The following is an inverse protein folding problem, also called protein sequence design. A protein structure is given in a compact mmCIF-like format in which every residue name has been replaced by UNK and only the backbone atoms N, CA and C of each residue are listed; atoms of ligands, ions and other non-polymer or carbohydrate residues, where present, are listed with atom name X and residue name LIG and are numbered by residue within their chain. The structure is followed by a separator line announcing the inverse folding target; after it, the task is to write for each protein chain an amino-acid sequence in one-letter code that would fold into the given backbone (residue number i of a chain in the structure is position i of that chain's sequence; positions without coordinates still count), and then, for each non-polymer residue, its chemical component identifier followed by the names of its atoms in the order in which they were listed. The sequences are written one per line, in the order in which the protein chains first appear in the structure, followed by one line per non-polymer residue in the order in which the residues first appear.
data_IF_117905939063
#
_entry.id   IF_117905939063
#
_cell.length_a   1.000
_cell.length_b   1.000
_cell.length_c   1.000
_cell.angle_alpha   90.00
_cell.angle_beta   90.00
_cell.angle_gamma   90.00
#
_symmetry.space_group_name_H-M   'P 1'
#
loop_
_entity.id
_entity.type
_entity.pdbx_description
1 polymer ?
#
# COMPACT_ATOMS: atom_id res chain seq x y z
N UNK A 1 -10.90 -3.44 -16.16
CA UNK A 1 -10.24 -2.56 -17.63
C UNK A 1 -10.19 -1.46 -17.84
N UNK A 2 -11.52 -0.71 -16.78
CA UNK A 2 -11.60 0.55 -17.23
C UNK A 2 -10.57 1.54 -16.24
N UNK A 3 -9.57 0.99 -15.23
CA UNK A 3 -9.14 1.74 -14.57
C UNK A 3 -7.66 2.42 -15.27
N UNK A 4 -6.87 1.77 -16.26
CA UNK A 4 -5.84 2.27 -17.35
C UNK A 4 -6.21 3.84 -17.60
N UNK A 5 -6.99 4.28 -18.31
CA UNK A 5 -7.07 5.41 -18.45
C UNK A 5 -7.32 6.81 -17.55
N UNK A 6 -7.49 6.33 -16.20
CA UNK A 6 -7.30 7.35 -15.12
C UNK A 6 -5.59 7.22 -14.87
N UNK A 7 -5.32 6.93 -15.06
CA UNK A 7 -3.51 6.85 -14.40
C UNK A 7 -3.72 6.29 -13.01
N UNK A 8 -3.72 5.04 -12.35
CA UNK A 8 -3.51 4.36 -11.48
C UNK A 8 -2.75 3.60 -11.60
N UNK A 9 -1.61 4.12 -10.94
CA UNK A 9 -0.14 2.99 -10.82
C UNK A 9 -0.28 1.31 -10.54
N UNK A 10 0.01 0.68 -10.94
CA UNK A 10 0.18 -0.73 -10.85
C UNK A 10 1.14 -0.55 -9.71
N UNK A 11 1.29 -1.80 -8.82
CA UNK A 11 2.46 -1.77 -7.77
C UNK A 11 2.02 -3.28 -7.69
N UNK A 12 3.53 -3.87 -7.51
CA UNK A 12 3.78 -5.60 -7.06
C UNK A 12 3.50 -5.77 -5.72
N UNK A 13 2.29 -6.80 -5.93
CA UNK A 13 1.91 -8.08 -4.62
C UNK A 13 2.41 -9.53 -4.73
N UNK A 14 3.31 -9.88 -5.74
CA UNK A 14 4.30 -11.03 -5.87
C UNK A 14 2.96 -11.72 -6.99
N UNK A 15 3.47 -12.78 -8.12
CA UNK A 15 2.59 -13.42 -8.77
C UNK A 15 1.70 -14.15 -7.81
N UNK A 16 2.49 -14.99 -6.81
CA UNK A 16 1.39 -16.63 -6.25
C UNK A 16 0.69 -15.95 -5.15
N UNK A 17 0.69 -14.81 -4.61
CA UNK A 17 0.00 -14.35 -3.61
C UNK A 17 0.58 -15.16 -1.79
N UNK A 18 2.13 -16.05 -1.96
CA UNK A 18 2.93 -16.67 -0.68
C UNK A 18 3.00 -15.73 0.08
N UNK A 19 3.72 -15.90 1.56
CA UNK A 19 3.99 -15.54 2.39
C UNK A 19 5.66 -16.01 2.35
N UNK A 20 6.36 -14.21 2.21
CA UNK A 20 7.30 -14.43 1.92
C UNK A 20 8.47 -15.48 2.20
N UNK A 21 7.86 -15.74 3.73
CA UNK A 21 9.16 -16.91 4.09
C UNK A 21 9.15 -18.29 4.17
N UNK A 22 8.33 -18.25 2.99
CA UNK A 22 7.72 -20.05 2.30
C UNK A 22 9.10 -19.86 1.21
N UNK A 23 9.09 -18.57 0.19
CA UNK A 23 10.22 -18.60 -0.75
C UNK A 23 11.66 -18.96 -0.31
N UNK A 24 12.48 -19.67 -0.69
CA UNK A 24 14.14 -19.50 -1.59
C UNK A 24 13.91 -18.18 -2.20
N UNK A 25 14.91 -17.39 -1.99
CA UNK A 25 15.86 -16.79 -2.71
C UNK A 25 15.35 -16.45 -4.03
N UNK A 26 15.54 -17.64 -4.70
CA UNK A 26 15.52 -17.86 -6.21
C UNK A 26 13.95 -17.50 -6.42
N UNK A 27 13.19 -18.66 -5.78
CA UNK A 27 11.95 -18.74 -5.67
C UNK A 27 11.46 -17.56 -5.59
N UNK A 28 11.32 -16.16 -4.85
CA UNK A 28 11.16 -15.10 -4.71
C UNK A 28 11.06 -14.30 -5.98
N UNK A 29 12.63 -14.77 -6.21
CA UNK A 29 13.02 -13.66 -7.84
C UNK A 29 12.43 -14.03 -9.22
N UNK A 30 12.31 -15.63 -8.84
CA UNK A 30 11.55 -16.05 -10.44
C UNK A 30 9.77 -15.34 -10.20
N UNK A 31 9.14 -15.75 -8.85
CA UNK A 31 7.95 -15.05 -8.37
C UNK A 31 7.45 -13.84 -9.02
N UNK A 32 8.54 -12.70 -8.58
CA UNK A 32 8.30 -11.35 -8.96
C UNK A 32 8.64 -11.11 -10.32
N UNK A 33 9.63 -12.08 -11.34
CA UNK A 33 9.41 -11.82 -12.23
C UNK A 33 8.33 -12.23 -13.23
N UNK A 34 7.85 -12.80 -12.76
CA UNK A 34 6.38 -13.23 -13.61
C UNK A 34 5.64 -12.13 -13.16
N UNK A 35 5.15 -11.82 -11.88
CA UNK A 35 4.24 -10.53 -11.76
C UNK A 35 4.39 -9.51 -12.64
N UNK A 36 5.64 -9.11 -12.58
CA UNK A 36 6.49 -8.04 -13.35
C UNK A 36 5.44 -8.44 -14.78
N UNK A 37 6.37 -9.23 -15.43
CA UNK A 37 5.71 -9.71 -17.04
C UNK A 37 4.11 -9.15 -17.22
N UNK A 38 3.23 -9.61 -16.64
CA UNK A 38 2.18 -9.27 -15.98
C UNK A 38 1.59 -7.99 -15.97
N UNK A 39 2.35 -7.06 -15.04
CA UNK A 39 2.54 -6.12 -14.69
C UNK A 39 2.59 -4.89 -15.84
N UNK A 40 3.54 -5.39 -16.55
CA UNK A 40 4.20 -4.98 -17.61
C UNK A 40 2.99 -5.11 -18.88
N UNK A 41 2.35 -6.02 -19.08
CA UNK A 41 1.32 -5.89 -20.30
C UNK A 41 0.19 -4.84 -20.15
N UNK A 42 0.21 -4.04 -18.70
CA UNK A 42 -1.30 -3.12 -18.53
C UNK A 42 -0.13 -1.58 -18.48
N UNK A 43 1.02 -1.49 -18.02
CA UNK A 43 1.62 -0.41 -18.02
C UNK A 43 3.49 -0.45 -18.62
N UNK A 44 3.68 -0.22 -19.64
CA UNK A 44 4.91 -0.34 -20.29
C UNK A 44 5.87 0.68 -20.19
N UNK A 45 5.34 1.65 -18.89
CA UNK A 45 6.11 3.05 -18.27
C UNK A 45 7.59 2.33 -17.14
N UNK A 46 7.36 0.87 -17.37
CA UNK A 46 8.64 0.13 -16.50
C UNK A 46 9.43 1.03 -15.79
N UNK A 47 8.76 2.07 -14.10
CA UNK A 47 9.41 2.41 -13.43
C UNK A 47 9.15 1.90 -12.49
N UNK A 48 10.36 1.68 -11.23
CA UNK A 48 10.60 0.96 -10.29
C UNK A 48 9.11 1.05 -9.29
N UNK A 49 8.39 0.21 -9.61
CA UNK A 49 7.20 -0.10 -8.94
C UNK A 49 7.53 -0.13 -7.37
N UNK A 50 6.15 0.15 -6.88
CA UNK A 50 5.97 -0.25 -5.38
C UNK A 50 5.82 -1.69 -4.69
N UNK A 51 5.99 -1.82 -3.68
CA UNK A 51 5.68 -3.28 -2.93
C UNK A 51 4.74 -3.35 -2.30
N UNK A 52 3.84 -3.95 -2.10
CA UNK A 52 3.36 -4.60 -1.13
C UNK A 52 3.33 -6.27 -0.71
N UNK A 53 3.58 -6.01 0.77
CA UNK A 53 4.09 -7.41 1.55
C UNK A 53 2.91 -8.34 1.60
N UNK A 54 2.85 -9.64 0.85
CA UNK A 54 1.68 -10.53 0.96
C UNK A 54 1.39 -10.70 2.79
N UNK A 55 0.51 -10.71 3.17
CA UNK A 55 0.52 -10.96 4.56
C UNK A 55 0.77 -10.25 5.53
N UNK A 56 1.61 -8.64 5.09
CA UNK A 56 2.01 -7.95 5.74
C UNK A 56 3.02 -8.16 6.36
N UNK A 57 3.90 -9.94 6.14
CA UNK A 57 4.93 -10.22 7.12
C UNK A 57 6.08 -9.86 6.00
N UNK A 58 6.83 -9.16 6.54
CA UNK A 58 8.33 -8.68 5.75
C UNK A 58 9.00 -9.65 6.33
N UNK A 59 10.01 -10.18 5.66
CA UNK A 59 11.20 -11.62 5.78
C UNK A 59 12.64 -10.23 5.72
N UNK A 60 13.25 -10.14 6.64
CA UNK A 60 15.03 -9.52 6.47
C UNK A 60 15.60 -10.49 5.52
N UNK A 61 15.38 -11.51 5.83
CA UNK A 61 16.69 -12.08 4.33
C UNK A 61 16.22 -11.73 3.14
N UNK A 62 14.75 -11.54 2.99
CA UNK A 62 14.14 -10.74 1.28
C UNK A 62 14.68 -9.34 1.14
N UNK A 63 14.63 -8.76 2.73
CA UNK A 63 14.83 -7.07 2.58
C UNK A 63 15.81 -6.66 1.59
N UNK A 64 16.94 -6.96 1.11
CA UNK A 64 17.97 -6.27 0.56
C UNK A 64 17.88 -6.46 -1.21
N UNK A 65 16.63 -8.11 -1.69
CA UNK A 65 16.20 -7.93 -2.79
C UNK A 65 15.36 -6.97 -2.74
N UNK A 66 14.03 -6.59 -2.25
CA UNK A 66 13.45 -5.78 -2.28
C UNK A 66 13.74 -4.50 -2.28
N UNK A 67 14.45 -4.19 -1.73
CA UNK A 67 15.40 -2.64 -1.48
C UNK A 67 15.79 -2.30 -3.06
N UNK A 68 16.46 -3.32 -3.88
CA UNK A 68 17.28 -3.23 -4.98
C UNK A 68 15.49 -2.67 -6.03
N UNK A 69 15.09 -3.95 -5.57
CA UNK A 69 13.57 -4.03 -7.02
C UNK A 69 12.77 -2.82 -6.68
N UNK A 70 12.28 -2.85 -6.02
CA UNK A 70 11.09 -1.80 -5.38
C UNK A 70 11.40 -0.40 -5.13
N UNK A 71 10.69 0.37 -5.23
CA UNK A 71 10.73 1.88 -4.90
C UNK A 71 10.65 2.17 -3.29
N UNK A 72 9.05 1.57 -3.09
CA UNK A 72 8.65 0.98 -1.83
C UNK A 72 8.62 -0.30 -1.83
N UNK A 73 8.76 -0.40 -0.03
CA UNK A 73 7.56 -1.60 0.46
C UNK A 73 7.10 -1.32 1.92
N UNK A 74 5.73 -1.92 1.98
CA UNK A 74 4.64 -1.57 2.82
C UNK A 74 4.47 -3.04 3.60
N UNK A 75 4.42 -2.90 5.00
CA UNK A 75 3.57 -4.34 5.64
C UNK A 75 2.30 -4.19 5.80
N UNK A 76 1.57 -4.30 6.92
CA UNK A 76 0.42 -3.88 7.80
C UNK A 76 0.53 -3.55 9.06
N UNK A 77 1.61 -3.32 9.54
CA UNK A 77 1.45 -2.30 10.80
C UNK A 77 1.28 -1.45 10.90
N UNK A 78 0.31 -1.18 11.37
CA UNK A 78 -0.47 0.43 11.47
C UNK A 78 0.79 1.47 11.88
N UNK A 79 -0.04 2.55 11.79
CA UNK A 79 1.12 3.55 12.16
C UNK A 79 0.98 4.46 11.14
N UNK A 80 1.79 5.61 11.05
CA UNK A 80 1.94 7.51 10.50
C UNK A 80 3.53 7.39 9.86
N UNK A 81 3.55 6.91 9.02
CA UNK A 81 5.64 7.40 8.16
C UNK A 81 6.07 8.96 8.73
N UNK A 82 6.03 9.34 9.85
CA UNK A 82 7.04 10.30 10.14
C UNK A 82 8.45 10.60 10.83
N UNK A 83 9.13 11.48 10.45
CA UNK A 83 10.17 11.91 10.72
C UNK A 83 11.42 11.10 9.86
N UNK A 84 11.99 10.13 10.72
CA UNK A 84 12.86 9.31 9.43
C UNK A 84 12.33 8.46 8.80
N UNK A 85 11.93 8.20 8.07
CA UNK A 85 10.88 7.26 7.07
C UNK A 85 12.32 6.69 6.18
N UNK A 86 11.87 5.04 6.76
CA UNK A 86 12.36 4.01 5.55
C UNK A 86 10.89 3.45 4.58
N UNK A 87 11.55 3.87 3.24
CA UNK A 87 10.65 3.48 2.19
C UNK A 87 9.83 2.32 1.93
N UNK A 88 11.31 1.29 2.60
CA UNK A 88 10.90 -0.11 2.26
C UNK A 88 10.69 -0.91 3.64
N UNK A 89 9.95 0.38 4.57
CA UNK A 89 9.24 -0.49 5.91
C UNK A 89 8.17 0.70 6.05
N UNK A 90 7.20 0.60 4.94
CA UNK A 90 6.32 1.65 5.48
C UNK A 90 5.03 1.04 6.07
N UNK A 91 4.69 1.71 7.16
CA UNK A 91 3.37 1.84 8.20
C UNK A 91 2.33 1.45 7.29
N UNK A 92 1.18 0.87 7.35
CA UNK A 92 -0.20 1.32 6.66
C UNK A 92 -0.89 0.62 7.48
N UNK A 93 -2.19 1.59 7.36
CA UNK A 93 -3.52 1.26 8.04
C UNK A 93 -4.38 1.16 7.39
N UNK A 94 -5.21 -0.57 7.82
CA UNK A 94 -6.39 -1.02 6.82
C UNK A 94 -7.41 -0.89 7.01
N UNK A 95 -8.33 -0.26 6.20
CA UNK A 95 -9.55 -0.36 6.07
C UNK A 95 -10.43 -1.51 5.71
N UNK A 96 -11.25 -1.82 7.08
CA UNK A 96 -12.01 -3.54 6.99
C UNK A 96 -13.33 -3.30 7.72
N UNK A 97 -14.24 -3.92 7.33
CA UNK A 97 -15.62 -3.74 7.64
C UNK A 97 -15.99 -3.59 9.64
N UNK A 98 -14.78 -4.27 10.08
CA UNK A 98 -14.48 -4.43 11.44
C UNK A 98 -14.71 -3.04 12.31
N UNK A 99 -15.69 -2.34 13.59
CA UNK A 99 -15.53 -1.38 13.85
C UNK A 99 -14.29 -0.97 14.38
N UNK A 100 -13.92 -1.89 15.10
CA UNK A 100 -12.31 -1.53 16.00
C UNK A 100 -11.37 -1.14 14.45
N UNK A 101 -11.29 -1.55 13.32
CA UNK A 101 -10.28 -0.85 12.52
C UNK A 101 -10.76 -0.47 11.93
N UNK A 102 -12.20 0.56 11.87
CA UNK A 102 -12.58 1.47 11.34
C UNK A 102 -12.44 3.19 11.98
N UNK A 103 -12.70 2.27 13.51
CA UNK A 103 -12.62 3.65 14.56
C UNK A 103 -10.82 3.66 14.35
N UNK A 104 -10.05 2.73 14.45
CA UNK A 104 -8.64 2.90 14.45
C UNK A 104 -8.31 3.74 13.17
N UNK A 105 -8.59 3.59 12.28
CA UNK A 105 -8.25 4.29 11.18
C UNK A 105 -9.01 5.77 11.62
N UNK A 106 -9.79 6.36 11.61
CA UNK A 106 -10.43 7.47 12.05
C UNK A 106 -9.21 8.05 13.12
N UNK A 107 -8.81 7.26 14.65
CA UNK A 107 -7.86 8.03 15.08
C UNK A 107 -6.48 8.10 14.58
N UNK A 108 -6.28 7.22 13.44
CA UNK A 108 -4.65 7.65 12.58
C UNK A 108 -4.70 9.09 11.57
N UNK A 109 -6.14 8.99 11.48
CA UNK A 109 -6.30 10.41 10.10
C UNK A 109 -6.44 11.45 11.38
N UNK A 110 -6.86 11.40 12.24
CA UNK A 110 -6.90 12.31 13.51
C UNK A 110 -5.66 13.14 13.45
N UNK A 111 -4.77 11.70 14.10
CA UNK A 111 -3.55 12.38 14.77
C UNK A 111 -2.56 12.36 13.31
N UNK A 112 -2.83 11.92 11.98
CA UNK A 112 -1.47 13.07 10.86
C UNK A 112 -2.18 14.18 10.28
N UNK A 113 -3.91 14.55 10.63
CA UNK A 113 -4.23 15.56 10.79
C UNK A 113 -3.97 16.89 11.46
N UNK A 114 -3.83 16.50 13.34
CA UNK A 114 -3.27 17.17 13.86
C UNK A 114 -1.53 17.44 13.42
N UNK A 115 -0.95 16.57 14.02
CA UNK A 115 0.69 16.30 14.24
C UNK A 115 1.32 16.17 12.88
N UNK A 116 0.64 16.05 11.47
CA UNK A 116 1.47 15.66 10.47
C UNK A 116 1.75 14.21 10.36
N UNK A 117 2.82 13.69 8.65
CA UNK A 117 2.90 12.88 8.75
C UNK A 117 2.26 12.13 7.37
N UNK A 118 3.09 11.13 7.09
CA UNK A 118 2.52 10.62 5.73
C UNK A 118 1.47 9.15 6.15
N UNK A 119 -0.12 9.12 6.44
CA UNK A 119 -0.86 8.16 6.14
C UNK A 119 -1.38 7.07 4.96
N UNK A 120 -0.76 5.97 5.24
CA UNK A 120 -0.57 4.92 4.13
C UNK A 120 -1.63 4.35 4.22
N UNK A 121 -2.85 4.41 3.59
CA UNK A 121 -4.47 3.66 3.84
C UNK A 121 -4.55 2.55 2.74
N UNK A 122 -5.02 1.42 3.05
CA UNK A 122 -4.93 0.22 2.31
C UNK A 122 -6.36 -0.56 2.50
N UNK A 123 -7.19 -0.97 1.42
CA UNK A 123 -8.32 -2.07 1.61
C UNK A 123 -8.50 -2.70 0.64
N UNK A 124 -8.79 -4.16 0.42
CA UNK A 124 -9.04 -5.18 -0.73
C UNK A 124 -10.22 -4.90 -2.04
N UNK A 125 -11.29 -4.20 -1.17
CA UNK A 125 -12.58 -3.90 -2.03
C UNK A 125 -13.14 -2.89 -1.32
N UNK A 126 -13.96 -2.03 -2.00
CA UNK A 126 -14.72 -0.89 -1.91
C UNK A 126 -16.35 -1.20 -2.32
N UNK A 127 -17.38 -1.64 -1.84
CA UNK A 127 -18.94 -2.03 -2.02
C UNK A 127 -19.92 -1.90 -1.19
N UNK A 128 -21.16 -1.70 -1.13
CA UNK A 128 -22.04 -2.08 -0.15
C UNK A 128 -22.61 -3.40 0.43
N UNK A 129 -21.68 -4.04 0.28
CA UNK A 129 -21.36 -5.50 0.78
C UNK A 129 -20.05 -5.55 0.08
N UNK A 130 -18.60 -5.38 1.29
CA UNK A 130 -17.31 -5.70 0.85
C UNK A 130 -17.11 -7.51 1.26
N UNK A 131 -15.88 -7.65 1.09
CA UNK A 131 -15.15 -8.97 1.85
C UNK A 131 -15.08 -8.15 3.13
N UNK A 132 -14.66 -9.59 3.85
CA UNK A 132 -13.90 -9.47 5.23
C UNK A 132 -12.93 -8.94 5.46
N UNK A 133 -12.48 -8.31 4.27
CA UNK A 133 -10.84 -7.60 3.98
C UNK A 133 -11.57 -6.01 3.37
N UNK A 134 -12.66 -5.86 2.73
CA UNK A 134 -13.32 -4.52 2.41
C UNK A 134 -13.41 -3.44 3.19
N UNK A 135 -13.89 -2.68 2.48
CA UNK A 135 -14.31 -1.30 3.50
C UNK A 135 -16.23 -1.12 2.81
N UNK A 136 -16.58 -0.43 3.75
CA UNK A 136 -18.22 -0.36 3.34
C UNK A 136 -17.46 0.90 2.32
N UNK A 137 -18.58 1.46 0.86
CA UNK A 137 -18.67 2.43 0.22
C UNK A 137 -18.60 3.52 0.92
N UNK A 138 -19.52 3.80 1.87
CA UNK A 138 -20.31 4.96 2.57
C UNK A 138 -18.87 5.77 3.79
N UNK A 139 -18.53 4.31 4.01
CA UNK A 139 -17.25 4.69 5.37
C UNK A 139 -16.01 5.00 4.79
N UNK A 140 -15.70 4.56 3.27
CA UNK A 140 -14.51 4.49 2.74
C UNK A 140 -14.67 6.34 2.25
N UNK A 141 -16.05 6.55 1.39
CA UNK A 141 -16.20 8.15 1.13
C UNK A 141 -16.29 8.88 2.31
N UNK A 142 -16.70 8.76 3.74
CA UNK A 142 -16.64 9.14 4.77
C UNK A 142 -15.17 9.48 5.56
N UNK A 143 -14.12 8.65 5.13
CA UNK A 143 -12.79 8.79 5.77
C UNK A 143 -12.63 9.71 4.37
N UNK A 144 -12.40 9.77 3.00
CA UNK A 144 -11.55 10.27 2.17
C UNK A 144 -12.38 11.95 2.29
N UNK A 145 -13.54 11.75 2.16
CA UNK A 145 -14.45 13.74 2.85
C UNK A 145 -13.16 13.71 4.38
N UNK A 146 -13.36 13.58 5.06
CA UNK A 146 -12.71 13.58 6.01
C UNK A 146 -11.20 14.39 6.10
N UNK A 147 -10.28 13.30 5.57
CA UNK A 147 -8.87 13.49 5.28
C UNK A 147 -8.87 15.05 4.02
N UNK A 148 -9.70 15.21 3.23
CA UNK A 148 -9.50 15.99 2.11
C UNK A 148 -10.02 17.70 3.34
N UNK A 149 -11.43 17.52 4.20
CA UNK A 149 -11.85 18.26 4.83
C UNK A 149 -10.52 19.11 5.67
N UNK A 150 -9.77 18.03 5.74
CA UNK A 150 -9.02 18.14 7.34
C UNK A 150 -7.63 18.81 6.87
N UNK A 151 -7.58 19.04 5.15
CA UNK A 151 -6.54 19.57 4.63
C UNK A 151 -5.36 18.38 4.12
N UNK A 152 -5.45 17.45 4.55
CA UNK A 152 -4.90 16.10 3.74
C UNK A 152 -4.57 16.17 2.35
N UNK A 153 -3.40 16.17 1.90
CA UNK A 153 -3.16 15.99 0.50
C UNK A 153 -3.48 14.32 0.31
N UNK A 154 -4.39 14.27 -0.43
CA UNK A 154 -4.43 12.63 -1.12
C UNK A 154 -3.80 12.45 -2.04
N UNK A 155 -3.08 11.44 -2.01
CA UNK A 155 -2.60 10.95 -3.26
C UNK A 155 -2.25 9.80 -3.45
N UNK A 156 -1.32 9.14 -5.01
CA UNK A 156 -0.75 8.09 -4.84
C UNK A 156 0.73 7.82 -3.80
N UNK A 157 0.68 6.69 -3.53
CA UNK A 157 2.42 6.04 -3.23
C UNK A 157 3.22 6.98 -3.71
N UNK A 158 3.27 6.41 -5.27
CA UNK A 158 4.47 7.16 -5.66
C UNK A 158 4.85 8.93 -5.76
N UNK A 159 3.45 9.57 -5.83
CA UNK A 159 3.70 11.18 -5.68
C UNK A 159 3.85 11.27 -4.44
N UNK A 160 3.98 10.74 -3.57
CA UNK A 160 3.54 10.81 -1.70
C UNK A 160 4.96 10.90 -2.22
N UNK A 161 6.05 10.08 -2.47
CA UNK A 161 7.37 9.44 -2.08
C UNK A 161 8.18 10.45 -3.39
N UNK A 162 7.83 10.99 -4.23
CA UNK A 162 8.39 12.30 -5.02
C UNK A 162 8.52 13.37 -3.87
N UNK A 163 6.90 13.97 -3.48
CA UNK A 163 6.77 15.17 -2.44
C UNK A 163 7.43 15.28 -1.63
N UNK A 164 8.08 14.08 -0.71
CA UNK A 164 9.32 13.52 0.23
C UNK A 164 10.30 13.69 0.10
N UNK A 165 10.68 13.75 -1.13
CA UNK A 165 11.92 12.84 -1.23
C UNK A 165 12.57 11.92 -1.28
N UNK A 166 12.19 10.64 -1.53
CA UNK A 166 12.18 9.33 -0.73
C UNK A 166 13.00 8.89 -2.25
#
# INVERSE_FOLDING_TARGET
PDLLPVGHPFACHTYSHRKLSSFSRRGLEEDLDRNEKVLASFDENGHRRNFSTPFGMASPLMQPMLRRRFRTARGIMPGINRGSIDPHNLAAVELRPDPNYLDAADRWLDDVLQNGGWLVIFTHDVSSAPSFYGCPEDRFQGFVRKAASGGAKVMTVDAAVTALGL
#
